data_IF_654788233192
#
_entry.id   IF_654788233192
#
_cell.length_a   1.000
_cell.length_b   1.000
_cell.length_c   1.000
_cell.angle_alpha   90.00
_cell.angle_beta   90.00
_cell.angle_gamma   90.00
#
_symmetry.space_group_name_H-M   'P 1'
#
loop_
_entity.id
_entity.type
_entity.pdbx_description
1 polymer ?
#
# COMPACT_ATOMS: atom_id res chain seq x y z
N UNK A 1 -10.48 9.77 4.10
CA UNK A 1 -10.24 9.03 2.86
C UNK A 1 -10.85 10.37 1.93
N UNK A 2 -9.76 11.28 0.87
CA UNK A 2 -9.86 12.00 0.41
C UNK A 2 -10.85 12.11 -0.56
N UNK A 3 -11.41 11.11 -1.09
CA UNK A 3 -12.44 10.42 -2.61
C UNK A 3 -13.09 9.65 -2.52
N UNK A 4 -13.77 9.31 -1.24
CA UNK A 4 -14.81 8.06 -1.24
C UNK A 4 -16.32 8.59 -0.73
N UNK A 5 -17.08 9.50 -1.14
CA UNK A 5 -18.34 9.93 -1.36
C UNK A 5 -19.01 10.31 -0.37
N UNK A 6 -18.54 10.94 0.65
CA UNK A 6 -18.75 12.16 1.80
C UNK A 6 -19.10 13.30 1.11
N UNK A 7 -19.89 14.73 1.23
CA UNK A 7 -20.28 15.64 1.21
C UNK A 7 -18.31 16.46 1.51
N UNK A 8 -18.08 17.21 0.44
CA UNK A 8 -16.78 18.25 0.88
C UNK A 8 -15.65 17.04 0.35
N UNK A 9 -15.97 15.72 -0.30
CA UNK A 9 -14.89 15.02 -1.12
C UNK A 9 -14.87 15.43 -2.93
N UNK A 10 -13.32 15.65 -2.96
CA UNK A 10 -12.53 15.73 -4.19
C UNK A 10 -13.44 14.78 -5.18
N UNK A 11 -14.42 13.28 -4.96
CA UNK A 11 -14.79 12.29 -5.83
C UNK A 11 -14.11 11.96 -7.08
N UNK A 12 -12.76 11.75 -6.79
CA UNK A 12 -11.93 11.91 -7.88
C UNK A 12 -10.12 10.82 -7.17
N UNK A 13 -9.35 10.43 -7.54
CA UNK A 13 -8.12 9.82 -7.11
C UNK A 13 -6.96 10.28 -8.27
N UNK A 14 -5.99 10.22 -7.76
CA UNK A 14 -4.85 10.54 -8.21
C UNK A 14 -4.22 9.75 -9.35
N UNK A 15 -4.15 9.49 -10.55
CA UNK A 15 -3.22 8.79 -11.20
C UNK A 15 -1.85 8.78 -10.68
N UNK A 16 -1.14 7.49 -10.22
CA UNK A 16 0.08 7.19 -9.80
C UNK A 16 0.42 6.25 -10.38
N UNK A 17 2.11 6.32 -11.41
CA UNK A 17 2.77 5.27 -11.57
C UNK A 17 3.52 4.40 -10.47
N UNK A 18 2.52 4.01 -9.74
CA UNK A 18 3.59 3.21 -8.41
C UNK A 18 3.47 1.51 -8.20
N UNK A 19 4.02 0.65 -7.89
CA UNK A 19 3.77 -0.61 -8.05
C UNK A 19 2.78 -0.34 -6.43
N UNK A 20 1.98 -1.49 -6.53
CA UNK A 20 0.94 -1.63 -5.04
C UNK A 20 1.54 -2.75 -3.85
N UNK A 21 2.93 -2.00 -3.32
CA UNK A 21 3.73 -2.80 -2.38
C UNK A 21 2.55 -3.08 -1.40
N UNK A 22 1.68 -3.65 -1.34
CA UNK A 22 0.81 -3.74 -0.13
C UNK A 22 1.11 -5.20 0.75
N UNK A 23 1.22 -5.37 1.65
CA UNK A 23 1.37 -6.74 2.21
C UNK A 23 -0.12 -6.90 3.43
N UNK A 24 -0.87 -7.62 3.28
CA UNK A 24 -1.45 -7.95 4.11
C UNK A 24 -0.89 -8.05 5.80
N UNK A 25 -1.71 -7.35 6.76
CA UNK A 25 -1.60 -7.83 8.26
C UNK A 25 -1.43 -9.26 8.40
N UNK A 26 -2.66 -9.69 7.84
CA UNK A 26 -2.62 -11.49 8.23
C UNK A 26 -1.91 -12.09 7.84
N UNK A 27 -1.05 -11.70 6.51
CA UNK A 27 -0.04 -12.49 5.99
C UNK A 27 1.48 -12.13 6.67
N UNK A 28 1.51 -10.48 7.15
CA UNK A 28 2.40 -10.53 7.66
C UNK A 28 2.88 -11.40 9.09
N UNK A 29 1.94 -10.93 9.97
CA UNK A 29 1.62 -11.86 11.13
C UNK A 29 2.09 -13.43 11.09
N UNK A 30 1.54 -13.89 10.00
CA UNK A 30 1.51 -15.22 9.83
C UNK A 30 3.07 -15.56 9.31
N UNK A 31 3.32 -14.21 8.13
CA UNK A 31 5.09 -14.70 8.08
C UNK A 31 6.29 -14.54 9.38
N UNK A 32 5.67 -13.75 9.94
CA UNK A 32 6.29 -13.39 11.36
C UNK A 32 6.39 -14.56 12.41
N UNK A 33 5.23 -15.21 12.28
CA UNK A 33 4.82 -16.57 12.92
C UNK A 33 5.76 -17.48 12.70
N UNK A 34 5.66 -18.02 11.43
CA UNK A 34 6.59 -18.79 10.33
C UNK A 34 8.09 -18.62 10.88
N UNK A 35 8.53 -17.33 10.48
CA UNK A 35 9.87 -17.05 11.15
C UNK A 35 10.06 -17.67 12.48
N UNK A 36 9.76 -17.09 13.12
CA UNK A 36 9.81 -17.35 14.84
C UNK A 36 9.39 -18.98 15.18
N UNK A 37 8.69 -19.50 14.54
CA UNK A 37 8.47 -20.91 14.83
C UNK A 37 9.78 -21.77 14.07
N UNK A 38 10.57 -21.39 13.21
CA UNK A 38 11.55 -21.89 12.62
C UNK A 38 12.33 -23.16 12.95
N UNK A 39 12.30 -23.33 14.51
CA UNK A 39 12.86 -23.90 15.25
C UNK A 39 12.95 -25.97 14.96
N UNK A 40 11.69 -26.28 13.86
CA UNK A 40 10.98 -27.24 13.75
C UNK A 40 11.53 -28.04 12.38
N UNK A 41 11.84 -27.03 11.49
CA UNK A 41 12.49 -27.46 9.67
C UNK A 41 13.62 -27.47 9.84
N UNK A 42 14.34 -28.59 9.97
CA UNK A 42 15.36 -29.00 9.21
C UNK A 42 16.03 -28.55 8.34
N UNK A 43 15.40 -27.84 7.46
CA UNK A 43 16.78 -27.22 6.73
C UNK A 43 17.43 -25.72 6.76
N UNK A 44 18.64 -25.73 6.75
CA UNK A 44 19.77 -24.53 6.88
C UNK A 44 19.48 -23.26 5.50
N UNK A 45 19.38 -22.39 5.93
CA UNK A 45 19.02 -21.22 5.36
C UNK A 45 20.36 -21.11 3.94
N UNK A 46 19.87 -21.01 3.16
CA UNK A 46 20.82 -21.12 1.76
C UNK A 46 20.57 -19.49 1.07
N UNK A 47 21.93 -18.55 0.85
CA UNK A 47 22.97 -18.55 1.90
C UNK A 47 23.41 -19.25 3.34
N UNK A 48 24.15 -20.00 3.93
CA UNK A 48 24.49 -19.79 5.45
C UNK A 48 24.52 -18.45 5.99
N UNK A 49 24.04 -18.01 7.19
CA UNK A 49 24.40 -16.51 7.64
C UNK A 49 26.15 -16.39 8.12
N UNK A 50 26.97 -15.60 8.31
CA UNK A 50 27.97 -15.48 8.43
C UNK A 50 28.10 -15.65 9.96
N UNK A 51 29.01 -15.80 10.68
CA UNK A 51 29.30 -16.37 11.88
C UNK A 51 29.24 -15.10 12.92
N UNK A 52 28.85 -14.14 12.49
CA UNK A 52 28.73 -13.18 13.12
C UNK A 52 27.59 -12.12 12.63
N UNK A 53 26.93 -12.16 11.48
CA UNK A 53 25.70 -12.36 11.12
C UNK A 53 24.34 -11.78 11.56
N UNK A 54 23.88 -10.88 11.83
CA UNK A 54 22.28 -11.14 12.22
C UNK A 54 21.43 -12.09 11.05
N UNK A 55 20.67 -12.63 11.21
CA UNK A 55 19.46 -13.12 10.93
C UNK A 55 18.48 -12.06 10.28
N UNK A 56 18.92 -11.41 9.06
CA UNK A 56 17.46 -11.07 8.70
C UNK A 56 16.43 -11.22 7.90
N UNK A 57 15.38 -11.13 7.75
CA UNK A 57 14.30 -11.59 7.01
C UNK A 57 13.49 -10.46 6.39
N UNK A 58 13.24 -9.92 5.51
CA UNK A 58 12.29 -8.66 4.63
C UNK A 58 10.94 -9.89 4.50
N UNK A 59 9.69 -8.38 5.08
CA UNK A 59 8.81 -8.93 5.29
C UNK A 59 7.97 -8.29 4.34
N UNK A 60 8.11 -7.96 2.91
CA UNK A 60 7.30 -6.77 2.41
C UNK A 60 6.88 -7.63 0.52
N UNK A 61 5.77 -6.79 0.37
CA UNK A 61 5.52 -7.15 -1.25
C UNK A 61 6.71 -6.63 -2.25
N UNK A 62 7.19 -7.01 -2.85
CA UNK A 62 8.29 -6.98 -3.54
C UNK A 62 7.71 -6.82 -5.10
N UNK A 63 6.52 -7.24 -5.17
CA UNK A 63 5.99 -7.72 -6.68
C UNK A 63 5.34 -6.04 -7.42
N UNK A 64 5.71 -6.30 -8.14
CA UNK A 64 5.56 -4.59 -9.41
C UNK A 64 5.18 -5.10 -10.53
N UNK A 65 4.16 -6.18 -10.81
CA UNK A 65 3.21 -6.34 -11.36
C UNK A 65 1.94 -5.87 -11.05
N UNK A 66 1.01 -5.78 -10.38
CA UNK A 66 0.20 -4.46 -9.40
C UNK A 66 0.73 -3.62 -9.52
N UNK A 67 -0.17 -2.67 -9.84
CA UNK A 67 -0.23 -0.94 -9.77
C UNK A 67 -0.87 -0.39 -9.76
N UNK A 68 -0.80 0.62 -9.15
CA UNK A 68 -2.02 1.80 -8.75
C UNK A 68 -3.18 1.39 -9.25
N UNK A 69 -2.93 1.58 -11.07
CA UNK A 69 -3.76 1.63 -12.07
C UNK A 69 -4.39 0.90 -12.11
N UNK A 70 -4.19 -0.32 -11.68
CA UNK A 70 -4.84 -1.43 -11.47
C UNK A 70 -6.31 -1.29 -10.36
N UNK A 71 -5.31 -1.30 -9.01
CA UNK A 71 -6.40 -0.63 -7.67
C UNK A 71 -7.58 0.27 -8.41
N UNK A 72 -7.50 1.19 -9.03
CA UNK A 72 -8.36 2.21 -10.05
C UNK A 72 -9.25 1.47 -10.48
N UNK A 73 -8.53 0.61 -11.33
CA UNK A 73 -9.94 -0.36 -12.52
C UNK A 73 -10.48 -1.07 -11.12
N UNK A 74 -10.01 -1.92 -10.52
CA UNK A 74 -10.74 -2.47 -9.49
C UNK A 74 -11.83 -2.29 -8.70
N UNK A 75 -11.90 -0.74 -8.03
CA UNK A 75 -12.08 -0.15 -7.47
C UNK A 75 -13.56 0.89 -7.98
N UNK A 76 -13.62 0.63 -9.86
CA UNK A 76 -14.56 1.66 -10.53
C UNK A 76 -14.11 2.90 -10.44
N UNK A 77 -12.70 3.49 -10.42
CA UNK A 77 -12.44 4.79 -10.09
C UNK A 77 -11.34 5.17 -11.54
N UNK A 78 -11.37 4.40 -12.09
CA UNK A 78 -9.74 4.51 -13.95
C UNK A 78 -10.73 5.68 -14.11
N UNK A 79 -11.94 5.80 -14.81
CA UNK A 79 -12.48 6.91 -15.20
C UNK A 79 -12.56 8.66 -14.45
N UNK A 80 -12.48 8.38 -13.27
CA UNK A 80 -12.31 9.30 -12.26
C UNK A 80 -11.09 10.03 -12.06
N UNK A 81 -10.62 9.17 -12.78
CA UNK A 81 -9.03 9.51 -11.97
C UNK A 81 -8.18 10.73 -12.65
N UNK A 82 -7.35 11.58 -12.32
CA UNK A 82 -6.72 12.68 -12.29
C UNK A 82 -5.47 12.77 -12.41
N UNK A 83 -4.85 13.29 -13.48
CA UNK A 83 -3.52 13.25 -13.51
C UNK A 83 -2.92 13.84 -11.77
N UNK A 84 -1.65 13.34 -10.97
CA UNK A 84 -1.71 13.83 -10.18
C UNK A 84 -1.42 15.26 -9.77
N UNK A 85 -0.80 16.68 -10.04
CA UNK A 85 -0.98 17.68 -10.36
C UNK A 85 -2.13 18.00 -10.26
N UNK A 86 -2.71 17.57 -11.12
CA UNK A 86 -4.18 18.55 -11.23
C UNK A 86 -4.84 18.00 -10.08
N UNK A 87 -4.79 16.95 -9.95
CA UNK A 87 -5.64 16.58 -8.49
C UNK A 87 -5.24 16.99 -7.19
N UNK A 88 -4.01 17.14 -6.83
CA UNK A 88 -4.05 18.11 -6.12
C UNK A 88 -3.78 19.67 -5.97
N UNK A 89 -3.53 20.75 -6.89
CA UNK A 89 -4.51 21.32 -7.28
C UNK A 89 -6.01 21.59 -6.93
N UNK A 90 -7.17 20.52 -7.11
CA UNK A 90 -7.97 20.69 -7.36
C UNK A 90 -7.78 20.55 -5.62
N UNK A 91 -7.65 19.83 -5.08
CA UNK A 91 -7.63 19.48 -3.75
C UNK A 91 -7.07 20.90 -2.19
N UNK A 92 -6.28 21.84 -3.07
CA UNK A 92 -5.86 22.98 -2.68
C UNK A 92 -7.04 24.10 -2.41
N UNK A 93 -7.54 23.98 -3.44
CA UNK A 93 -8.69 25.21 -3.85
C UNK A 93 -10.20 25.01 -2.90
N UNK A 94 -10.72 26.15 -2.11
CA UNK A 94 -11.50 26.29 -1.55
C UNK A 94 -12.60 25.70 -1.75
N UNK A 95 -13.31 25.46 -2.50
CA UNK A 95 -14.41 24.50 -3.10
C UNK A 95 -13.83 23.20 -3.14
N UNK A 96 -12.55 22.48 -3.41
CA UNK A 96 -12.11 21.35 -3.41
C UNK A 96 -11.77 20.37 -1.94
N UNK A 97 -11.10 20.92 -1.35
CA UNK A 97 -10.96 20.43 0.14
C UNK A 97 -11.20 21.37 0.96
N UNK A 98 -12.08 21.13 1.51
CA UNK A 98 -12.54 22.27 2.88
C UNK A 98 -11.76 22.09 3.71
N UNK A 99 -11.50 23.55 4.79
CA UNK A 99 -10.50 23.56 5.72
C UNK A 99 -10.80 22.60 6.83
N UNK A 100 -11.47 22.26 7.19
CA UNK A 100 -12.23 21.39 8.33
C UNK A 100 -12.47 19.88 7.74
N UNK A 101 -12.12 19.81 6.53
CA UNK A 101 -12.25 18.29 6.15
C UNK A 101 -10.85 17.60 7.15
N UNK A 102 -11.26 16.19 7.46
CA UNK A 102 -10.02 15.53 8.68
C UNK A 102 -9.21 15.18 7.76
N UNK A 103 -9.22 15.37 6.38
CA UNK A 103 -8.11 14.95 5.09
C UNK A 103 -7.47 16.13 4.96
N UNK A 104 -7.46 17.21 5.18
CA UNK A 104 -6.58 18.84 4.67
C UNK A 104 -5.23 18.12 5.59
N UNK A 105 -5.03 18.00 6.37
CA UNK A 105 -4.10 17.78 6.73
C UNK A 105 -2.93 17.03 6.21
N UNK A 106 -3.29 16.37 5.39
CA UNK A 106 -2.55 15.28 4.41
C UNK A 106 -1.87 15.80 2.98
N UNK A 107 -2.41 17.31 2.47
CA UNK A 107 -1.83 18.60 1.45
C UNK A 107 -0.40 18.64 1.51
N UNK A 108 -0.03 18.59 2.82
CA UNK A 108 1.35 19.06 3.19
C UNK A 108 2.09 17.12 2.91
N UNK A 109 1.65 16.33 3.15
CA UNK A 109 2.57 14.97 2.39
C UNK A 109 2.23 15.19 0.63
N UNK A 110 1.23 14.94 0.47
CA UNK A 110 0.84 14.99 -1.10
C UNK A 110 2.05 15.99 -1.46
N UNK A 111 2.07 17.52 -1.31
CA UNK A 111 2.90 18.03 -2.16
C UNK A 111 4.46 18.08 -1.66
N UNK A 112 4.94 17.08 -0.56
CA UNK A 112 6.06 16.74 -0.66
C UNK A 112 6.35 15.41 -1.63
N UNK A 113 5.32 14.45 -1.81
CA UNK A 113 5.46 13.34 -2.24
C UNK A 113 5.29 14.14 -4.00
N UNK A 114 4.85 14.83 -4.54
CA UNK A 114 5.21 15.88 -5.53
C UNK A 114 6.33 16.86 -6.19
N UNK A 115 6.69 17.19 -4.95
CA UNK A 115 8.11 17.31 -4.76
C UNK A 115 9.37 15.99 -5.12
N UNK A 116 9.31 15.42 -4.79
CA UNK A 116 9.82 14.28 -4.90
C UNK A 116 9.59 13.12 -6.07
N UNK A 117 8.39 13.34 -6.52
CA UNK A 117 8.61 12.77 -7.82
C UNK A 117 8.87 13.68 -9.15
N UNK A 118 9.19 14.97 -8.59
CA UNK A 118 9.30 15.40 -10.34
C UNK A 118 11.02 15.66 -10.05
N UNK A 119 11.68 15.66 -8.84
CA UNK A 119 12.79 15.77 -8.43
C UNK A 119 13.88 14.73 -9.34
N UNK A 120 12.92 12.93 -9.34
CA UNK A 120 13.76 12.36 -10.17
C UNK A 120 14.68 11.56 -9.32
N UNK A 121 14.75 11.67 -8.21
CA UNK A 121 15.50 10.77 -7.25
C UNK A 121 14.59 9.72 -6.41
N UNK A 122 14.59 9.13 -6.54
CA UNK A 122 15.02 7.77 -5.86
C UNK A 122 15.24 6.26 -6.22
N UNK A 123 16.48 5.74 -6.57
CA UNK A 123 16.37 4.22 -6.47
C UNK A 123 15.54 3.93 -5.13
N UNK A 124 14.68 3.00 -6.03
CA UNK A 124 13.52 2.13 -5.26
C UNK A 124 14.27 1.00 -4.46
N UNK A 125 14.15 0.89 -3.03
CA UNK A 125 14.95 0.03 -1.97
C UNK A 125 14.52 -1.24 -2.87
N UNK A 126 15.01 -1.89 -3.25
CA UNK A 126 14.96 -3.29 -3.51
C UNK A 126 15.52 -4.13 -2.19
N UNK A 127 14.42 -5.18 -1.75
CA UNK A 127 14.69 -6.20 -0.80
C UNK A 127 14.78 -7.48 -1.40
N UNK A 128 15.47 -8.26 -1.11
CA UNK A 128 15.88 -9.80 -1.58
C UNK A 128 14.33 -10.48 0.07
N UNK A 129 13.82 -11.52 -0.82
CA UNK A 129 12.93 -11.88 0.24
C UNK A 129 13.35 -13.68 -0.07
N UNK A 130 14.54 -14.07 -0.36
CA UNK A 130 14.88 -15.02 -0.79
C UNK A 130 14.89 -16.06 1.04
N UNK A 131 15.70 -15.52 1.64
CA UNK A 131 15.43 -16.06 3.36
C UNK A 131 14.50 -15.88 4.04
N UNK A 132 12.86 -15.30 3.08
CA UNK A 132 12.04 -14.95 3.85
C UNK A 132 11.24 -16.22 3.74
N UNK A 133 11.15 -16.67 1.92
CA UNK A 133 10.46 -17.32 0.81
C UNK A 133 10.94 -19.09 1.62
N UNK A 134 11.92 -19.02 2.01
CA UNK A 134 12.77 -20.68 2.05
C UNK A 134 12.00 -20.71 3.74
N UNK A 135 11.69 -19.83 4.52
CA UNK A 135 10.96 -20.79 5.52
C UNK A 135 9.58 -20.09 6.08
N UNK A 136 8.94 -19.01 5.38
CA UNK A 136 7.93 -19.24 5.55
C UNK A 136 6.77 -19.44 4.11
N UNK A 137 6.17 -20.70 4.33
CA UNK A 137 5.25 -21.00 3.58
C UNK A 137 4.23 -19.93 2.88
N UNK A 138 3.78 -19.33 4.20
CA UNK A 138 2.85 -17.63 4.11
C UNK A 138 3.81 -16.73 2.76
N UNK A 139 4.67 -16.65 3.12
CA UNK A 139 5.51 -15.56 2.16
C UNK A 139 6.02 -16.09 0.91
N UNK A 140 6.10 -17.25 1.00
CA UNK A 140 6.42 -18.19 -0.41
C UNK A 140 4.79 -18.12 -1.45
N UNK A 141 3.95 -18.73 -0.75
CA UNK A 141 2.91 -18.57 -1.43
C UNK A 141 2.11 -17.78 -2.02
N UNK A 142 2.46 -16.33 -1.47
CA UNK A 142 2.24 -14.54 -1.51
C UNK A 142 2.21 -14.34 -2.47
N UNK A 143 2.19 -14.01 -3.56
CA UNK A 143 2.64 -13.59 -5.11
C UNK A 143 1.78 -11.60 -5.29
N UNK A 144 1.45 -11.41 -4.27
CA UNK A 144 0.31 -9.82 -4.28
C UNK A 144 -0.46 -9.59 -4.04
N UNK A 145 -1.56 -8.53 -3.91
CA UNK A 145 -2.70 -8.02 -3.74
C UNK A 145 -3.51 -8.50 -4.94
N UNK A 146 -4.68 -8.83 -4.82
CA UNK A 146 -5.58 -9.09 -6.32
C UNK A 146 -6.45 -8.03 -6.15
N UNK A 147 -7.47 -8.58 -7.33
CA UNK A 147 -8.83 -7.83 -7.42
C UNK A 147 -9.99 -8.14 -5.91
N UNK A 148 -9.80 -9.46 -5.88
CA UNK A 148 -10.70 -9.45 -4.48
C UNK A 148 -10.25 -9.29 -3.31
N UNK A 149 -8.93 -9.09 -2.35
CA UNK A 149 -8.65 -8.14 -1.80
C UNK A 149 -8.69 -6.86 -1.87
N UNK A 150 -8.43 -6.16 -3.05
CA UNK A 150 -8.72 -4.68 -3.42
C UNK A 150 -10.06 -4.59 -3.15
N UNK A 151 -10.96 -5.12 -3.10
CA UNK A 151 -12.48 -4.80 -3.10
C UNK A 151 -12.96 -4.76 -2.08
N UNK A 152 -12.07 -6.15 -1.16
CA UNK A 152 -12.62 -6.14 -0.03
C UNK A 152 -12.29 -5.16 0.91
N UNK A 153 -11.37 -4.57 0.94
CA UNK A 153 -10.54 -3.08 1.58
C UNK A 153 -11.65 -1.85 1.02
N UNK A 154 -11.86 -1.88 -0.19
CA UNK A 154 -12.67 -0.73 -0.75
C UNK A 154 -13.92 -1.18 0.21
N UNK A 155 -14.88 -1.88 0.20
CA UNK A 155 -16.14 -2.14 1.00
C UNK A 155 -15.75 -2.08 2.13
N UNK A 156 -15.01 -2.37 2.99
CA UNK A 156 -14.64 -1.88 4.43
C UNK A 156 -14.58 -0.50 4.11
N UNK A 157 -13.78 0.45 3.51
CA UNK A 157 -13.49 1.69 3.41
C UNK A 157 -15.11 2.45 3.77
N UNK A 158 -15.70 2.29 2.31
CA UNK A 158 -17.14 2.92 2.39
C UNK A 158 -18.17 2.40 3.62
N UNK A 159 -17.99 1.22 4.10
CA UNK A 159 -18.63 1.23 5.37
C UNK A 159 -18.46 1.73 6.60
N UNK A 160 -16.86 2.31 6.39
CA UNK A 160 -16.56 3.19 7.86
C UNK A 160 -17.18 4.41 7.89
N UNK A 161 -17.87 5.22 7.09
CA UNK A 161 -18.78 6.47 7.47
C UNK A 161 -19.75 6.13 8.30
N UNK A 162 -20.59 4.60 7.85
CA UNK A 162 -22.22 4.58 7.84
C UNK A 162 -22.27 4.08 9.47
N UNK A 163 -20.84 3.89 10.41
CA UNK A 163 -20.42 3.54 11.29
C UNK A 163 -20.58 4.39 12.79
N UNK A 164 -20.37 5.75 12.29
CA UNK A 164 -20.02 7.10 13.04
C UNK A 164 -21.23 7.93 12.82
N UNK A 165 -22.20 7.78 12.31
CA UNK A 165 -23.71 8.42 12.14
C UNK A 165 -24.55 7.71 12.78
N UNK A 166 -24.15 6.33 13.46
CA UNK A 166 -25.00 5.95 14.39
C UNK A 166 -24.85 5.81 15.75
N UNK A 167 -23.93 6.92 15.99
CA UNK A 167 -23.58 6.89 17.30
C UNK A 167 -24.00 8.33 17.76
#
# INVERSE_FOLDING_TARGET
MLSAGGPGSLNSLPKLNLPLSWLPVDIAATGVIDIALRKVCSSALVPPPAPHEAVVFHLVNDSTSVKWRHLLKWIGYDMKAKEFGEWLALAEEPEGLEDKHPARPLLGFWKAMDKRMKEDLTVKPSFSLLRTRQVSPTMNSFDGIDEQSAKKIWQWVQTLPKRWEDK
#
